data_IF_098853090358
#
_entry.id   IF_098853090358
#
_cell.length_a   1.000
_cell.length_b   1.000
_cell.length_c   1.000
_cell.angle_alpha   90.00
_cell.angle_beta   90.00
_cell.angle_gamma   90.00
#
_symmetry.space_group_name_H-M   'P 1'
#
loop_
_entity.id
_entity.type
_entity.pdbx_description
1 polymer ?
#
# COMPACT_ATOMS: atom_id res chain seq x y z
N UNK A 1 6.00 21.98 3.34
CA UNK A 1 6.49 20.44 2.61
C UNK A 1 6.98 21.13 1.32
N UNK A 2 8.03 20.72 0.61
CA UNK A 2 8.54 20.11 -0.84
C UNK A 2 7.36 20.02 -1.67
N UNK A 3 7.55 20.43 -3.31
CA UNK A 3 6.42 19.55 -3.40
C UNK A 3 6.61 18.92 -4.14
N UNK A 4 6.40 18.35 -4.84
CA UNK A 4 6.39 16.72 -6.04
C UNK A 4 7.58 17.15 -6.85
N UNK A 5 7.74 18.14 -7.21
CA UNK A 5 9.02 18.55 -8.41
C UNK A 5 9.98 18.60 -7.45
N UNK A 6 10.46 18.93 -6.17
CA UNK A 6 11.42 19.08 -5.48
C UNK A 6 11.73 18.02 -5.12
N UNK A 7 10.77 17.13 -4.79
CA UNK A 7 11.73 15.40 -4.12
C UNK A 7 12.08 14.78 -5.42
N UNK A 8 11.39 14.79 -6.63
CA UNK A 8 12.31 14.68 -7.74
C UNK A 8 13.58 14.27 -8.11
N UNK A 9 14.03 15.66 -8.09
CA UNK A 9 15.15 15.77 -8.83
C UNK A 9 16.30 16.06 -7.80
N UNK A 10 16.37 16.02 -6.77
CA UNK A 10 17.36 15.90 -4.98
C UNK A 10 17.15 14.42 -4.85
N UNK A 11 18.85 14.18 -5.13
CA UNK A 11 19.23 13.57 -4.09
C UNK A 11 19.36 13.78 -2.93
N UNK A 12 19.24 13.15 -1.47
CA UNK A 12 18.83 13.60 -0.02
C UNK A 12 19.62 15.07 0.17
N UNK A 13 18.88 15.78 0.53
CA UNK A 13 19.63 17.05 0.79
C UNK A 13 19.92 17.48 1.88
N UNK A 14 19.90 16.56 2.93
CA UNK A 14 20.43 16.53 4.47
C UNK A 14 19.27 16.84 5.39
N UNK A 15 17.85 16.88 4.95
CA UNK A 15 16.55 17.32 5.60
C UNK A 15 15.95 16.16 5.73
N UNK A 16 16.09 15.60 7.13
CA UNK A 16 15.74 14.33 7.90
C UNK A 16 14.78 14.86 8.52
N UNK A 17 13.23 14.53 7.25
CA UNK A 17 11.74 15.14 8.09
C UNK A 17 10.57 14.07 7.93
N UNK A 18 10.87 13.17 8.51
CA UNK A 18 9.86 11.87 8.38
C UNK A 18 8.47 12.74 7.78
N UNK A 19 8.13 11.67 6.76
CA UNK A 19 6.37 12.01 6.60
C UNK A 19 5.69 11.71 7.69
N UNK A 20 5.12 12.51 8.03
CA UNK A 20 3.49 12.77 8.78
C UNK A 20 2.37 12.54 7.71
N UNK A 21 1.51 11.97 7.58
CA UNK A 21 0.33 11.83 7.20
C UNK A 21 -0.42 12.93 7.41
N UNK A 22 -1.49 13.78 6.82
CA UNK A 22 -2.19 15.10 7.50
C UNK A 22 -3.40 14.01 7.58
N UNK A 23 -3.93 14.79 8.42
CA UNK A 23 -5.44 14.48 9.01
C UNK A 23 -6.68 14.34 7.70
N UNK A 24 -6.20 14.73 6.31
CA UNK A 24 -6.62 15.08 5.11
C UNK A 24 -5.50 15.00 4.10
N UNK A 25 -5.56 13.90 2.98
CA UNK A 25 -4.49 13.70 2.26
C UNK A 25 -5.13 14.71 1.04
N UNK A 26 -4.25 15.27 0.87
CA UNK A 26 -4.40 16.10 -0.54
C UNK A 26 -4.23 15.58 -1.77
N UNK A 27 -5.23 14.73 -2.54
CA UNK A 27 -5.40 13.80 -3.75
C UNK A 27 -6.38 14.93 -4.80
N UNK A 28 -5.50 14.35 -5.63
CA UNK A 28 -5.55 15.24 -6.85
C UNK A 28 -7.17 14.73 -7.56
N UNK A 29 -8.09 15.87 -7.56
CA UNK A 29 -9.27 15.45 -8.22
C UNK A 29 -9.04 14.27 -9.53
N UNK A 30 -8.28 14.50 -10.26
CA UNK A 30 -8.23 13.48 -11.56
C UNK A 30 -8.30 12.03 -10.90
N UNK A 31 -7.70 11.68 -9.69
CA UNK A 31 -8.19 10.20 -9.28
C UNK A 31 -9.39 10.10 -8.44
N UNK A 32 -10.37 9.35 -10.02
CA UNK A 32 -11.52 8.94 -8.79
C UNK A 32 -11.49 7.96 -7.68
N UNK A 33 -11.86 8.02 -6.69
CA UNK A 33 -11.38 7.03 -5.45
C UNK A 33 -13.14 6.42 -5.43
N UNK A 34 -13.26 4.78 -5.26
CA UNK A 34 -14.43 4.64 -5.37
C UNK A 34 -14.93 4.58 -3.66
N UNK A 35 -15.81 5.39 -3.77
CA UNK A 35 -16.61 5.79 -2.70
C UNK A 35 -18.49 5.26 -2.87
N UNK A 36 -18.70 4.26 -3.32
CA UNK A 36 -20.09 3.91 -3.27
C UNK A 36 -19.78 2.47 -2.64
N UNK A 37 -20.74 2.68 -1.74
CA UNK A 37 -20.71 1.54 -0.45
C UNK A 37 -21.86 1.03 0.04
N UNK A 38 -22.73 -0.34 0.39
CA UNK A 38 -23.70 -0.42 0.87
C UNK A 38 -23.80 0.41 2.51
N UNK A 39 -24.80 0.65 2.95
CA UNK A 39 -24.54 1.11 4.06
C UNK A 39 -24.88 -0.02 5.23
N UNK A 40 -25.56 -1.27 4.71
CA UNK A 40 -26.12 -2.17 4.99
C UNK A 40 -25.42 -3.51 4.67
N UNK A 41 -24.99 -4.60 5.27
CA UNK A 41 -24.63 -5.45 4.37
C UNK A 41 -25.26 -6.95 5.35
N UNK A 42 -25.87 -7.48 4.63
CA UNK A 42 -26.37 -8.87 5.22
C UNK A 42 -25.20 -10.10 6.48
N UNK A 43 -25.19 -10.42 7.63
CA UNK A 43 -24.14 -10.89 8.35
C UNK A 43 -23.41 -12.19 7.41
N UNK A 44 -24.49 -12.70 6.62
CA UNK A 44 -23.45 -14.25 5.91
C UNK A 44 -22.52 -13.04 4.15
N UNK A 45 -23.26 -12.55 4.07
CA UNK A 45 -22.28 -11.51 2.57
C UNK A 45 -21.02 -10.99 3.11
N UNK A 46 -21.88 -10.10 4.42
CA UNK A 46 -20.21 -9.68 5.52
C UNK A 46 -19.38 -10.84 5.78
N UNK A 47 -19.46 -11.85 6.49
CA UNK A 47 -18.40 -12.86 6.50
C UNK A 47 -17.80 -13.71 5.03
N UNK A 48 -18.82 -13.96 4.17
CA UNK A 48 -18.51 -14.54 2.65
C UNK A 48 -17.24 -13.22 2.08
N UNK A 49 -17.14 -12.13 2.17
CA UNK A 49 -16.47 -11.22 1.94
C UNK A 49 -15.73 -11.28 2.72
N UNK A 50 -15.71 -11.19 3.67
CA UNK A 50 -14.52 -11.08 5.08
C UNK A 50 -13.28 -12.31 4.73
N UNK A 51 -13.92 -13.31 4.78
CA UNK A 51 -13.11 -14.99 4.56
C UNK A 51 -12.51 -14.83 3.02
N UNK A 52 -12.95 -14.27 2.22
CA UNK A 52 -12.23 -14.25 0.66
C UNK A 52 -11.10 -13.39 0.71
N UNK A 53 -11.23 -12.11 1.25
CA UNK A 53 -10.31 -11.04 1.27
C UNK A 53 -9.40 -11.67 2.37
N UNK A 54 -9.41 -12.43 3.30
CA UNK A 54 -8.52 -12.67 4.00
C UNK A 54 -7.45 -13.88 3.20
N UNK A 55 -8.18 -15.10 2.89
CA UNK A 55 -7.89 -15.91 1.81
C UNK A 55 -6.93 -15.56 0.62
N UNK A 56 -7.32 -14.09 -0.14
CA UNK A 56 -6.71 -13.44 -1.37
C UNK A 56 -5.39 -13.18 -0.84
N UNK A 57 -5.99 -12.66 0.93
CA UNK A 57 -4.26 -12.06 1.12
C UNK A 57 -3.75 -13.13 1.83
N UNK A 58 -3.65 -15.13 1.98
CA UNK A 58 -3.02 -15.65 2.38
C UNK A 58 -2.31 -16.38 0.95
N UNK A 59 -3.06 -16.00 0.29
CA UNK A 59 -2.49 -16.87 -0.96
C UNK A 59 -1.79 -16.14 -1.47
N UNK A 60 -1.75 -15.16 -1.54
CA UNK A 60 -0.54 -13.91 -2.17
C UNK A 60 0.73 -13.95 -1.44
N UNK A 61 -0.03 -13.67 0.00
CA UNK A 61 2.06 -14.59 0.81
C UNK A 61 2.49 -15.68 0.58
N UNK A 62 1.59 -16.35 0.60
CA UNK A 62 2.18 -17.93 0.19
C UNK A 62 2.80 -18.13 -1.03
N UNK A 63 2.18 -17.37 -2.02
CA UNK A 63 2.53 -16.91 -3.75
C UNK A 63 4.12 -16.48 -3.59
N UNK A 64 4.24 -15.21 -2.65
CA UNK A 64 5.80 -14.69 -2.80
C UNK A 64 6.72 -15.55 -2.18
N UNK A 65 6.35 -16.31 -1.15
CA UNK A 65 6.72 -17.00 0.07
C UNK A 65 7.49 -18.18 -1.32
N UNK A 66 6.73 -18.68 -2.23
CA UNK A 66 7.10 -19.89 -3.03
C UNK A 66 8.25 -19.05 -4.26
N UNK A 67 7.89 -18.10 -4.89
CA UNK A 67 8.73 -17.44 -5.89
C UNK A 67 9.60 -16.07 -5.57
N UNK A 68 9.71 -15.89 -4.34
CA UNK A 68 10.75 -15.06 -4.40
C UNK A 68 12.26 -15.28 -4.48
N UNK A 69 12.56 -16.21 -4.35
CA UNK A 69 13.90 -16.90 -4.29
C UNK A 69 14.57 -16.84 -3.51
N UNK A 70 14.16 -15.82 -2.47
CA UNK A 70 15.26 -15.05 -1.39
C UNK A 70 14.42 -16.18 -0.39
N UNK A 71 15.93 -16.82 0.39
CA UNK A 71 16.42 -17.36 1.68
C UNK A 71 15.10 -17.03 2.82
N UNK A 72 15.71 -15.60 2.98
CA UNK A 72 14.92 -14.93 4.32
C UNK A 72 13.22 -14.78 4.06
N UNK A 73 12.65 -14.56 3.18
CA UNK A 73 11.36 -14.44 2.90
C UNK A 73 10.80 -16.09 3.00
N UNK A 74 11.88 -16.84 1.69
CA UNK A 74 11.24 -18.47 2.23
C UNK A 74 11.29 -19.26 3.70
N UNK A 75 12.46 -18.99 4.35
CA UNK A 75 12.48 -19.74 5.26
C UNK A 75 12.39 -18.87 7.03
N UNK A 76 12.55 -17.71 6.49
CA UNK A 76 12.10 -16.59 7.66
C UNK A 76 11.35 -16.03 7.94
N UNK A 77 10.12 -16.14 6.64
CA UNK A 77 8.94 -15.37 6.49
C UNK A 77 8.78 -13.92 6.88
N UNK A 78 10.18 -13.57 6.29
CA UNK A 78 10.43 -12.16 6.18
C UNK A 78 9.98 -11.30 5.11
N UNK A 79 8.09 -11.62 4.90
CA UNK A 79 7.76 -10.77 4.31
C UNK A 79 6.26 -10.48 4.76
N UNK A 80 5.30 -9.63 4.26
CA UNK A 80 3.80 -9.26 4.76
C UNK A 80 3.47 -8.79 3.60
N UNK A 81 2.15 -9.34 3.02
CA UNK A 81 0.94 -8.76 2.15
C UNK A 81 -0.18 -8.41 3.00
N UNK A 82 -0.55 -7.04 2.49
CA UNK A 82 -1.13 -6.61 2.83
C UNK A 82 -2.98 -5.69 2.31
N UNK A 83 -4.15 -5.96 2.04
CA UNK A 83 -4.96 -4.95 1.69
C UNK A 83 -5.44 -3.74 2.24
N UNK A 84 -5.31 -2.83 1.72
CA UNK A 84 -6.20 -0.92 1.91
C UNK A 84 -6.97 -1.23 1.31
N UNK A 85 -7.51 -0.07 1.99
CA UNK A 85 -8.93 1.11 1.48
C UNK A 85 -8.21 1.62 -0.06
N UNK A 86 -9.39 2.54 -0.50
CA UNK A 86 -8.64 3.43 -1.94
C UNK A 86 -8.05 4.68 -1.36
N UNK A 87 -8.22 5.01 0.70
CA UNK A 87 -7.60 6.24 1.04
C UNK A 87 -6.65 5.79 2.18
N UNK A 88 -6.40 4.40 1.83
CA UNK A 88 -4.84 3.55 2.63
C UNK A 88 -5.82 2.64 4.01
N UNK A 89 -6.92 2.84 4.77
CA UNK A 89 -6.67 2.05 5.71
C UNK A 89 -6.83 0.39 5.40
N UNK A 90 -6.36 0.22 6.61
CA UNK A 90 -6.06 -1.23 6.45
C UNK A 90 -7.36 -1.78 6.27
N UNK A 91 -7.57 -3.11 5.99
CA UNK A 91 -8.28 -4.39 5.58
C UNK A 91 -8.15 -5.48 5.99
N UNK A 92 -6.73 -6.21 5.49
CA UNK A 92 -5.91 -7.00 5.99
C UNK A 92 -4.11 -6.93 6.17
N UNK A 93 -3.70 -7.63 7.23
CA UNK A 93 -2.36 -8.14 6.34
C UNK A 93 -2.09 -9.03 7.14
N UNK A 94 -0.92 -10.12 6.79
CA UNK A 94 -0.64 -10.79 6.75
C UNK A 94 -0.34 -11.52 7.75
N UNK A 95 -0.30 -13.09 8.19
CA UNK A 95 0.11 -13.55 9.33
C UNK A 95 1.74 -13.47 9.94
N UNK A 96 2.78 -12.84 8.64
CA UNK A 96 3.84 -13.03 8.82
C UNK A 96 5.05 -12.39 9.24
N UNK A 97 5.96 -11.45 9.18
CA UNK A 97 6.42 -10.38 9.66
C UNK A 97 5.65 -9.14 9.93
N UNK A 98 4.96 -8.61 10.68
CA UNK A 98 3.46 -7.97 11.10
C UNK A 98 4.06 -6.43 11.19
N UNK A 99 5.32 -6.13 11.81
CA UNK A 99 5.87 -4.77 11.41
C UNK A 99 5.64 -4.01 10.60
N UNK A 100 6.08 -4.55 9.26
CA UNK A 100 6.17 -4.30 7.73
C UNK A 100 4.78 -3.72 7.50
N UNK A 101 3.96 -4.50 7.63
CA UNK A 101 2.37 -4.28 7.45
C UNK A 101 2.32 -2.73 7.93
N UNK A 102 2.61 -2.46 9.53
CA UNK A 102 2.23 -1.03 10.24
C UNK A 102 2.91 -0.27 9.50
N UNK A 103 3.63 -0.31 8.46
CA UNK A 103 4.13 1.07 7.86
C UNK A 103 3.62 1.66 6.21
N UNK A 104 3.18 0.62 5.95
CA UNK A 104 2.52 0.42 5.11
C UNK A 104 1.44 1.54 4.40
N UNK A 105 0.85 1.85 5.05
CA UNK A 105 -0.65 3.17 5.17
C UNK A 105 0.12 4.47 4.86
N UNK A 106 1.64 4.08 5.81
CA UNK A 106 2.38 5.17 5.67
C UNK A 106 2.79 5.70 3.74
N UNK A 107 3.59 4.52 3.56
CA UNK A 107 3.71 4.67 2.33
C UNK A 107 2.47 4.85 1.04
N UNK A 108 1.44 4.35 1.72
CA UNK A 108 0.10 4.73 0.09
C UNK A 108 -0.36 5.50 0.24
N UNK A 109 -0.54 6.64 1.58
CA UNK A 109 -0.57 7.75 1.97
C UNK A 109 0.43 8.38 0.99
N UNK A 110 1.19 8.61 1.24
CA UNK A 110 2.54 9.48 0.73
C UNK A 110 1.88 9.41 -0.81
N UNK A 111 2.03 8.33 -1.66
CA UNK A 111 1.69 8.18 -2.88
C UNK A 111 0.67 8.40 -3.07
N UNK A 112 -0.74 8.46 -2.48
CA UNK A 112 -2.11 9.21 -2.62
C UNK A 112 -1.86 10.45 -3.04
N UNK A 113 -1.09 11.30 -2.03
CA UNK A 113 -0.72 12.80 -1.69
C UNK A 113 0.53 13.39 -2.84
N UNK A 114 1.61 12.44 -3.35
CA UNK A 114 2.38 13.20 -3.99
C UNK A 114 2.67 12.57 -5.29
N UNK A 115 1.46 11.86 -5.92
CA UNK A 115 1.68 10.79 -7.19
C UNK A 115 0.54 10.74 -8.11
N UNK A 116 -0.62 11.34 -7.28
CA UNK A 116 -2.19 11.49 -7.70
C UNK A 116 -2.74 12.18 -8.78
N UNK A 117 -1.69 13.14 -9.12
CA UNK A 117 -1.75 14.29 -9.96
C UNK A 117 -0.85 14.36 -10.86
N UNK A 118 0.54 13.85 -10.41
CA UNK A 118 1.77 13.75 -11.74
C UNK A 118 2.35 12.85 -10.71
N UNK A 119 2.96 11.52 -11.58
CA UNK A 119 2.70 11.19 -13.02
C UNK A 119 0.85 10.85 -12.86
N UNK A 120 0.26 10.77 -11.86
CA UNK A 120 -0.83 10.47 -11.87
C UNK A 120 -1.07 8.77 -11.41
N UNK A 121 -1.79 8.27 -10.53
CA UNK A 121 -2.15 6.81 -10.65
C UNK A 121 -3.32 6.08 -11.46
N UNK A 122 -2.58 4.57 -11.77
CA UNK A 122 -3.14 4.29 -13.31
C UNK A 122 -3.47 2.57 -12.82
N UNK A 123 -4.45 2.05 -13.48
CA UNK A 123 -4.52 0.51 -13.47
C UNK A 123 -3.37 0.26 -13.68
N UNK A 124 -2.93 -1.16 -13.33
CA UNK A 124 -1.28 -1.84 -13.86
C UNK A 124 -0.22 -0.88 -13.07
N UNK A 125 -0.14 0.13 -12.83
CA UNK A 125 0.84 0.82 -11.74
C UNK A 125 1.25 0.19 -10.96
N UNK A 126 2.89 -0.10 -10.80
CA UNK A 126 3.23 -0.60 -9.39
C UNK A 126 4.41 0.45 -8.89
N UNK A 127 4.40 0.60 -7.58
CA UNK A 127 5.02 1.63 -6.47
C UNK A 127 6.16 0.52 -6.14
N UNK A 128 7.88 0.68 -6.06
CA UNK A 128 8.25 0.59 -5.11
C UNK A 128 8.79 1.46 -4.21
N UNK A 129 8.96 1.08 -2.86
CA UNK A 129 9.20 1.91 -1.59
C UNK A 129 9.83 1.34 -0.83
N UNK A 130 10.54 2.04 -0.42
CA UNK A 130 12.20 1.07 0.78
C UNK A 130 12.72 2.73 1.09
N UNK A 131 12.19 4.06 1.36
CA UNK A 131 12.56 4.64 2.04
C UNK A 131 11.97 5.15 3.78
N UNK A 132 13.06 4.88 4.56
CA UNK A 132 12.42 5.24 6.16
C UNK A 132 11.68 6.04 6.49
N UNK A 133 11.93 7.53 5.78
CA UNK A 133 11.48 8.40 5.80
C UNK A 133 9.95 8.32 5.51
N UNK A 134 9.29 8.28 5.04
CA UNK A 134 8.82 7.42 4.48
C UNK A 134 7.67 5.86 4.62
N UNK A 135 8.03 5.53 5.84
CA UNK A 135 7.31 4.27 6.56
C UNK A 135 8.12 3.15 6.27
N UNK A 136 9.20 2.77 5.35
CA UNK A 136 10.31 2.17 6.03
C UNK A 136 10.56 1.26 7.10
N UNK A 137 10.56 0.43 7.57
CA UNK A 137 11.69 0.33 8.71
C UNK A 137 13.23 0.40 8.39
N UNK A 138 13.63 -0.14 7.43
CA UNK A 138 14.77 0.02 7.16
C UNK A 138 15.23 0.23 5.79
N UNK A 139 15.78 0.34 4.97
CA UNK A 139 16.26 0.15 3.56
C UNK A 139 16.11 -0.76 2.60
N UNK A 140 16.21 -1.84 3.58
CA UNK A 140 16.29 -3.21 2.84
C UNK A 140 14.66 -4.20 2.68
N UNK A 141 13.88 -2.78 3.58
CA UNK A 141 12.40 -3.76 3.41
C UNK A 141 11.71 -2.67 2.22
N UNK A 142 11.82 -3.57 1.05
CA UNK A 142 11.30 -3.38 0.11
C UNK A 142 9.72 -3.78 -0.22
N UNK A 143 9.17 -2.44 -0.24
CA UNK A 143 7.49 -2.58 0.07
C UNK A 143 7.20 -2.56 -2.05
N UNK A 144 6.48 -3.09 -2.47
CA UNK A 144 5.75 -3.85 -4.05
C UNK A 144 4.35 -2.71 -3.50
N UNK A 145 3.78 -2.01 -4.04
CA UNK A 145 2.26 -1.31 -3.84
C UNK A 145 1.49 -0.98 -5.03
N UNK A 146 0.41 -2.11 -5.27
CA UNK A 146 -0.21 -2.13 -6.59
C UNK A 146 -1.89 -1.29 -6.25
N UNK A 147 -2.17 -0.45 -7.03
CA UNK A 147 -3.38 -0.07 -7.10
C UNK A 147 -4.30 -0.77 -8.00
N UNK A 148 -5.26 -1.37 -7.36
CA UNK A 148 -6.83 -1.98 -8.03
C UNK A 148 -7.41 -1.01 -8.28
N UNK A 149 -8.15 -1.00 -9.71
CA UNK A 149 -9.21 0.12 -10.00
C UNK A 149 -10.07 -0.90 -10.51
N UNK A 150 -11.65 -0.58 -10.06
CA UNK A 150 -13.05 -1.17 -10.10
C UNK A 150 -13.74 0.02 -11.46
N UNK A 151 -14.36 -0.89 -12.61
CA UNK A 151 -14.96 0.92 -13.03
C UNK A 151 -14.44 1.95 -13.71
N UNK A 152 -12.70 1.96 -13.56
CA UNK A 152 -12.17 3.40 -13.23
C UNK A 152 -11.41 3.91 -12.14
N UNK A 153 -12.32 3.62 -11.05
CA UNK A 153 -12.45 4.11 -10.07
C UNK A 153 -11.31 3.44 -9.01
N UNK A 154 -10.44 4.23 -8.40
CA UNK A 154 -9.09 3.63 -7.61
C UNK A 154 -9.89 2.48 -6.13
N UNK A 155 -10.01 1.40 -6.15
CA UNK A 155 -11.26 0.33 -5.42
C UNK A 155 -10.20 -0.08 -4.15
N UNK A 156 -8.98 -0.27 -3.95
CA UNK A 156 -7.96 -0.81 -2.66
C UNK A 156 -6.55 -0.58 -3.57
N UNK A 157 -6.17 -0.86 -2.49
CA UNK A 157 -4.48 -1.29 -3.08
C UNK A 157 -3.95 -2.93 -2.13
N UNK A 158 -2.92 -3.40 -2.84
CA UNK A 158 -2.82 -4.43 -2.64
C UNK A 158 -0.72 -4.36 -2.87
N UNK A 159 -0.46 -4.30 -1.13
CA UNK A 159 0.80 -4.09 -1.02
C UNK A 159 1.37 -5.51 -0.87
N UNK A 160 2.91 -5.51 -0.32
CA UNK A 160 3.63 -6.93 -0.06
C UNK A 160 5.05 -6.35 0.24
N UNK A 161 5.28 -6.48 1.58
CA UNK A 161 6.81 -6.07 1.90
C UNK A 161 7.79 -7.51 2.05
N UNK A 162 8.98 -7.43 1.42
CA UNK A 162 10.14 -7.90 1.54
C UNK A 162 11.51 -7.10 2.03
#
# INVERSE_FOLDING_TARGET
>A
MPRISQITDVAFDGIDNPYVPPKTLNISPSLKLHRDWDETVDPVTYEVIRHNLWNINEEHGATIQRISGSPVAMFALDLNPSILTEDAEFVYFGPYMQYMSGVTDTQVKWILEYRSGNPGIKAGDMFLANDPWVGAAHQMDVMLICPVFHEGELFCWITNCL
#
